data_IF_080763611491
#
_entry.id   IF_080763611491
#
_cell.length_a   1.000
_cell.length_b   1.000
_cell.length_c   1.000
_cell.angle_alpha   90.00
_cell.angle_beta   90.00
_cell.angle_gamma   90.00
#
_symmetry.space_group_name_H-M   'P 1'
#
loop_
_entity.id
_entity.type
_entity.pdbx_description
1 polymer ?
#
# COMPACT_ATOMS: atom_id res chain seq x y z
N UNK A 1 -2.97 -18.51 -5.43
CA UNK A 1 -2.92 -17.87 -6.67
C UNK A 1 -1.78 -17.09 -5.56
N UNK A 2 -0.57 -16.42 -5.56
CA UNK A 2 -0.14 -15.02 -5.10
C UNK A 2 -0.99 -13.91 -4.60
N UNK A 3 -1.52 -13.47 -5.49
CA UNK A 3 -2.36 -12.64 -5.55
C UNK A 3 -3.41 -12.81 -4.57
N UNK A 4 -3.89 -13.68 -4.24
CA UNK A 4 -4.88 -14.16 -3.35
C UNK A 4 -4.70 -13.89 -1.57
N UNK A 5 -3.41 -14.03 -1.57
CA UNK A 5 -2.81 -13.56 -0.48
C UNK A 5 -2.66 -12.27 -0.09
N UNK A 6 -2.06 -11.35 -1.06
CA UNK A 6 -1.71 -10.06 -1.31
C UNK A 6 -2.91 -9.14 -1.11
N UNK A 7 -4.14 -9.71 -1.99
CA UNK A 7 -5.48 -9.22 -1.97
C UNK A 7 -6.28 -9.10 0.05
N UNK A 8 -5.65 -10.29 0.29
CA UNK A 8 -6.43 -10.30 1.74
C UNK A 8 -5.49 -9.57 2.48
N UNK A 9 -4.31 -9.56 2.80
CA UNK A 9 -3.30 -8.82 3.48
C UNK A 9 -3.68 -7.41 3.25
N UNK A 10 -4.01 -6.62 1.88
CA UNK A 10 -4.27 -5.01 1.63
C UNK A 10 -5.67 -5.07 2.74
N UNK A 11 -6.59 -5.93 2.39
CA UNK A 11 -7.83 -5.80 2.53
C UNK A 11 -7.87 -5.54 4.45
N UNK A 12 -6.66 -6.53 4.96
CA UNK A 12 -6.64 -6.15 6.21
C UNK A 12 -5.74 -4.79 6.54
N UNK A 13 -4.70 -4.35 5.72
CA UNK A 13 -4.17 -2.71 5.59
C UNK A 13 -5.34 -2.02 5.60
N UNK A 14 -6.48 -1.90 4.67
CA UNK A 14 -7.33 -0.98 4.39
C UNK A 14 -8.60 -1.23 5.24
N UNK A 15 -8.43 -1.96 6.17
CA UNK A 15 -9.37 -2.03 7.47
C UNK A 15 -9.14 -1.49 8.56
N UNK A 16 -8.39 -0.33 8.62
CA UNK A 16 -7.62 0.25 9.98
C UNK A 16 -8.16 1.48 9.20
N UNK A 17 -8.32 2.08 10.45
CA UNK A 17 -8.59 3.62 10.04
C UNK A 17 -7.19 4.41 9.59
N UNK A 18 -7.96 5.78 9.01
CA UNK A 18 -6.45 6.39 8.57
C UNK A 18 -5.21 6.65 8.76
N UNK A 19 -5.62 7.10 10.40
CA UNK A 19 -4.23 7.42 11.57
C UNK A 19 -3.42 6.20 11.51
N UNK A 20 -4.75 4.68 11.56
CA UNK A 20 -3.20 3.44 11.70
C UNK A 20 -2.79 3.28 10.20
N UNK A 21 -3.04 3.29 8.95
CA UNK A 21 -2.65 3.27 7.81
C UNK A 21 -1.53 4.71 7.92
N UNK A 22 -1.36 5.58 8.35
CA UNK A 22 -0.58 6.37 8.07
C UNK A 22 0.70 5.85 9.22
N UNK A 23 0.46 5.50 10.35
CA UNK A 23 1.28 5.11 11.00
C UNK A 23 2.29 3.48 10.32
N UNK A 24 1.58 2.63 9.63
CA UNK A 24 2.11 1.48 8.83
C UNK A 24 2.91 2.13 7.38
N UNK A 25 2.77 3.14 7.35
CA UNK A 25 3.48 3.18 5.58
C UNK A 25 5.06 2.56 5.43
N UNK A 26 5.88 2.64 6.61
CA UNK A 26 7.11 1.55 6.92
C UNK A 26 6.52 0.02 6.05
N UNK A 27 5.43 -0.37 7.19
CA UNK A 27 5.05 -1.97 6.69
C UNK A 27 4.67 -1.61 5.35
N UNK A 28 4.03 -1.28 4.94
CA UNK A 28 3.25 -0.86 3.44
C UNK A 28 4.59 -0.81 2.60
N UNK A 29 5.57 0.02 2.74
CA UNK A 29 6.87 -0.07 1.61
C UNK A 29 7.61 -1.07 1.59
N UNK A 30 7.96 -1.81 2.81
CA UNK A 30 8.16 -3.23 2.68
C UNK A 30 7.77 -4.59 1.80
N UNK A 31 6.19 -4.39 1.94
CA UNK A 31 5.39 -4.96 1.15
C UNK A 31 5.36 -4.60 -0.27
N UNK A 32 5.52 -3.51 -0.81
CA UNK A 32 6.13 -2.86 -2.01
C UNK A 32 6.76 -3.15 -2.53
N UNK A 33 8.38 -3.66 -1.81
CA UNK A 33 9.70 -3.97 -2.16
C UNK A 33 9.54 -5.58 -2.22
N UNK A 34 9.03 -6.25 -1.86
CA UNK A 34 8.67 -7.63 -1.82
C UNK A 34 7.60 -8.11 -2.89
N UNK A 35 6.73 -7.16 -2.86
CA UNK A 35 5.88 -7.60 -4.02
C UNK A 35 6.62 -7.20 -5.51
N UNK A 36 7.23 -6.12 -5.71
CA UNK A 36 8.12 -5.82 -6.74
C UNK A 36 9.01 -6.48 -6.87
N UNK A 37 9.76 -7.42 -6.16
CA UNK A 37 10.67 -8.64 -6.47
C UNK A 37 10.43 -9.92 -7.07
N UNK A 38 8.86 -9.92 -6.36
CA UNK A 38 7.90 -11.09 -7.06
C UNK A 38 7.19 -10.64 -8.37
N UNK A 39 6.99 -9.67 -8.84
CA UNK A 39 6.71 -9.39 -10.05
C UNK A 39 6.96 -10.19 -11.53
N UNK A 40 7.88 -10.66 -11.64
CA UNK A 40 7.93 -11.40 -12.66
C UNK A 40 7.41 -12.90 -13.28
N UNK A 41 6.65 -13.06 -11.93
CA UNK A 41 5.87 -14.21 -11.83
C UNK A 41 4.04 -13.68 -11.89
N UNK A 42 3.63 -12.37 -12.17
CA UNK A 42 2.51 -12.00 -12.24
C UNK A 42 2.05 -11.73 -13.56
N UNK A 43 0.75 -12.40 -13.82
CA UNK A 43 0.15 -11.81 -14.80
C UNK A 43 -0.24 -10.48 -15.11
N UNK A 44 -0.71 -10.50 -16.39
CA UNK A 44 -1.14 -8.46 -16.35
C UNK A 44 -2.09 -7.68 -15.78
N UNK A 45 -2.77 -8.87 -15.38
CA UNK A 45 -3.76 -8.65 -14.40
C UNK A 45 -3.52 -8.06 -13.09
N UNK A 46 -2.61 -9.07 -12.31
CA UNK A 46 -1.91 -8.96 -11.01
C UNK A 46 -0.68 -7.94 -11.49
N UNK A 47 -0.34 -7.40 -12.20
CA UNK A 47 0.71 -6.26 -12.55
C UNK A 47 -0.11 -5.00 -12.01
N UNK A 48 -1.43 -4.41 -13.00
CA UNK A 48 -2.04 -3.67 -13.23
C UNK A 48 -2.86 -3.48 -11.29
N UNK A 49 -2.70 -4.37 -10.39
CA UNK A 49 -3.22 -4.15 -9.68
C UNK A 49 -2.03 -3.73 -8.43
N UNK A 50 -0.47 -4.40 -8.96
CA UNK A 50 0.07 -3.91 -7.96
C UNK A 50 0.76 -2.41 -8.47
N UNK A 51 0.55 -1.77 -9.46
CA UNK A 51 0.66 -0.37 -10.59
C UNK A 51 -0.20 0.36 -9.71
N UNK A 52 -1.31 0.07 -9.58
CA UNK A 52 -2.64 0.90 -8.45
C UNK A 52 -2.12 0.74 -7.12
N UNK A 53 -1.39 -0.08 -6.56
CA UNK A 53 -1.14 -0.26 -5.12
C UNK A 53 -0.09 0.78 -4.84
N UNK A 54 1.21 1.05 -5.96
CA UNK A 54 2.17 1.58 -5.31
C UNK A 54 1.98 2.89 -5.69
N UNK A 55 0.88 3.38 -6.61
CA UNK A 55 0.13 4.65 -6.56
C UNK A 55 -0.53 5.09 -5.72
N UNK A 56 -1.81 4.04 -5.00
CA UNK A 56 -1.53 4.78 -3.54
C UNK A 56 -0.96 4.98 -2.70
N UNK A 57 0.32 3.89 -2.28
CA UNK A 57 1.42 4.33 -1.56
C UNK A 57 2.00 5.87 -1.31
N UNK A 58 2.36 5.74 -2.97
CA UNK A 58 3.13 7.24 -2.96
C UNK A 58 2.39 8.20 -2.75
N UNK A 59 0.84 8.73 -2.96
CA UNK A 59 -0.47 9.10 -2.66
C UNK A 59 -0.21 9.57 -0.88
N UNK A 60 -0.09 7.97 -0.54
CA UNK A 60 -0.57 8.52 0.97
C UNK A 60 0.53 9.01 1.97
N UNK A 61 2.04 8.64 1.37
CA UNK A 61 3.58 9.00 2.00
C UNK A 61 3.47 10.70 1.25
N UNK A 62 3.16 10.99 0.02
CA UNK A 62 2.98 12.31 0.04
C UNK A 62 2.07 13.50 0.71
N UNK A 63 1.08 12.86 1.01
CA UNK A 63 -0.07 13.64 1.31
C UNK A 63 -0.07 13.41 3.00
N UNK A 64 0.81 12.37 3.83
CA UNK A 64 0.63 12.21 5.37
C UNK A 64 1.30 13.43 6.19
N UNK A 65 2.17 14.46 5.57
CA UNK A 65 2.58 15.55 5.96
C UNK A 65 1.68 16.75 5.97
N UNK A 66 1.06 16.67 5.36
CA UNK A 66 0.03 17.61 5.20
C UNK A 66 -1.46 17.09 6.00
N UNK A 67 -1.84 16.12 5.93
CA UNK A 67 -2.76 15.78 6.77
C UNK A 67 -2.67 16.32 8.18
N UNK A 68 -1.43 15.42 8.88
CA UNK A 68 -0.91 15.85 10.23
C UNK A 68 -0.66 17.15 10.74
N UNK A 69 -0.45 18.33 9.69
CA UNK A 69 -0.17 19.58 9.60
C UNK A 69 -1.33 20.28 9.42
N UNK A 70 -2.19 19.63 9.46
CA UNK A 70 -3.65 20.13 9.41
C UNK A 70 -4.71 19.59 10.78
N UNK A 71 -4.42 18.49 10.72
CA UNK A 71 -4.85 18.20 12.48
C UNK A 71 -4.25 18.86 13.63
N UNK A 72 -2.93 19.03 13.38
CA UNK A 72 -2.89 19.55 14.73
C UNK A 72 -2.53 21.19 14.66
N UNK A 73 -3.43 22.10 14.07
CA UNK A 73 -3.61 23.68 13.85
C UNK A 73 -5.58 23.57 14.94
#
# INVERSE_FOLDING_TARGET
SPHVKDIKHLKRLLRHDVDDLLDQVNDFTAFDEDLRASSWRFTNKELRFMEAMMQFQGELVSNAPFIEAVEDA
#
